data_IF_229190800724
#
_entry.id   IF_229190800724
#
_cell.length_a   1.000
_cell.length_b   1.000
_cell.length_c   1.000
_cell.angle_alpha   90.00
_cell.angle_beta   90.00
_cell.angle_gamma   90.00
#
_symmetry.space_group_name_H-M   'P 1'
#
loop_
_entity.id
_entity.type
_entity.pdbx_description
1 polymer ?
#
# COMPACT_ATOMS: atom_id res chain seq x y z
N UNK A 1 27.51 -40.23 1.28
CA UNK A 1 27.22 -39.33 1.18
C UNK A 1 26.43 -38.45 1.81
N UNK A 2 24.89 -39.15 1.35
CA UNK A 2 23.43 -38.63 1.71
C UNK A 2 23.56 -38.83 3.50
N UNK A 3 23.11 -39.99 4.11
CA UNK A 3 23.32 -40.24 5.25
C UNK A 3 23.98 -39.30 6.32
N UNK A 4 25.62 -39.01 6.01
CA UNK A 4 26.55 -38.34 6.76
C UNK A 4 25.73 -36.86 7.09
N UNK A 5 25.41 -36.10 5.81
CA UNK A 5 24.73 -35.05 5.49
C UNK A 5 23.37 -34.94 6.74
N UNK A 6 22.42 -35.82 6.55
CA UNK A 6 21.33 -35.74 6.88
C UNK A 6 21.57 -36.02 8.44
N UNK A 7 22.26 -36.67 9.32
CA UNK A 7 22.61 -36.49 10.51
C UNK A 7 23.24 -35.45 10.87
N UNK A 8 23.89 -34.92 10.13
CA UNK A 8 24.80 -34.05 10.57
C UNK A 8 23.61 -32.42 10.53
N UNK A 9 22.40 -32.70 9.66
CA UNK A 9 21.14 -31.53 9.45
C UNK A 9 20.35 -32.13 10.91
N UNK A 10 20.30 -32.88 10.70
CA UNK A 10 19.20 -33.53 12.24
C UNK A 10 19.69 -32.88 13.51
N UNK A 11 21.14 -32.81 13.80
CA UNK A 11 21.81 -32.95 15.01
C UNK A 11 21.94 -30.97 14.99
N UNK A 12 22.67 -30.44 13.56
CA UNK A 12 22.06 -28.70 13.94
C UNK A 12 20.83 -28.47 13.96
N UNK A 13 19.73 -29.46 13.81
CA UNK A 13 18.59 -29.20 14.50
C UNK A 13 18.16 -29.03 15.55
N UNK A 14 19.16 -30.27 16.62
CA UNK A 14 18.49 -30.67 17.77
C UNK A 14 17.61 -31.68 17.59
N UNK A 15 17.03 -32.03 16.87
CA UNK A 15 16.58 -33.14 16.03
C UNK A 15 15.16 -32.59 16.13
N UNK A 16 14.87 -31.55 15.82
CA UNK A 16 13.18 -30.22 15.86
C UNK A 16 13.62 -30.41 14.09
N UNK A 17 12.16 -31.44 13.76
CA UNK A 17 11.98 -30.97 12.38
C UNK A 17 10.89 -30.49 11.80
N UNK A 18 9.84 -30.04 13.34
CA UNK A 18 8.46 -29.80 12.91
C UNK A 18 8.29 -28.50 13.54
N UNK A 19 7.78 -27.49 12.32
CA UNK A 19 6.68 -26.27 12.33
C UNK A 19 5.90 -26.20 11.91
N UNK A 20 4.99 -25.26 12.59
CA UNK A 20 4.01 -24.74 11.90
C UNK A 20 4.02 -24.31 10.38
N UNK A 21 3.99 -24.44 9.16
CA UNK A 21 4.51 -24.00 7.91
C UNK A 21 3.16 -23.13 7.73
N UNK A 22 3.58 -22.09 6.72
CA UNK A 22 2.41 -21.49 5.86
C UNK A 22 1.30 -22.35 5.41
N UNK A 23 1.68 -23.34 4.56
CA UNK A 23 0.60 -24.49 4.27
C UNK A 23 -0.62 -24.69 4.86
N UNK A 24 0.33 -24.97 6.34
CA UNK A 24 -0.75 -25.68 7.05
C UNK A 24 -1.98 -24.29 7.78
N UNK A 25 -1.44 -23.03 7.95
CA UNK A 25 -2.43 -21.87 8.29
C UNK A 25 -3.06 -21.60 7.06
N UNK A 26 -2.72 -21.71 5.96
CA UNK A 26 -3.68 -21.27 4.77
C UNK A 26 -4.91 -22.58 4.42
N UNK A 27 -4.55 -24.03 4.77
CA UNK A 27 -5.99 -25.08 5.18
C UNK A 27 -6.58 -24.05 5.90
N UNK A 28 -6.30 -24.06 7.29
CA UNK A 28 -7.12 -23.20 8.16
C UNK A 28 -7.80 -21.83 7.69
N UNK A 29 -7.14 -21.54 7.04
CA UNK A 29 -7.95 -19.95 6.53
C UNK A 29 -8.74 -20.27 5.91
N UNK A 30 -8.50 -21.51 4.95
CA UNK A 30 -9.47 -21.78 3.54
C UNK A 30 -11.07 -22.34 4.29
N UNK A 31 -10.72 -23.41 5.54
CA UNK A 31 -11.76 -24.23 6.01
C UNK A 31 -12.96 -22.98 6.36
N UNK A 32 -12.56 -21.82 6.55
CA UNK A 32 -14.10 -20.95 7.34
C UNK A 32 -14.28 -20.25 5.67
N UNK A 33 -14.10 -20.56 4.60
CA UNK A 33 -14.52 -20.01 3.62
C UNK A 33 -15.16 -21.19 2.94
N UNK A 34 -16.39 -20.98 1.85
CA UNK A 34 -16.68 -21.16 0.57
C UNK A 34 -15.71 -22.49 -0.19
N UNK A 35 -15.66 -23.35 -0.81
CA UNK A 35 -14.64 -24.24 -1.06
C UNK A 35 -14.27 -23.54 -2.60
N UNK A 36 -13.34 -23.09 -2.62
CA UNK A 36 -13.06 -21.97 -4.25
C UNK A 36 -11.68 -22.73 -4.28
N UNK A 37 -11.32 -23.72 -5.72
CA UNK A 37 -10.26 -24.35 -6.07
C UNK A 37 -9.49 -23.15 -6.50
N UNK A 38 -9.49 -22.09 -7.29
CA UNK A 38 -9.08 -21.26 -8.06
C UNK A 38 -7.90 -20.37 -6.90
N UNK A 39 -9.05 -19.90 -5.32
CA UNK A 39 -8.68 -19.23 -4.83
C UNK A 39 -7.80 -19.55 -4.00
N UNK A 40 -7.64 -21.10 -3.60
CA UNK A 40 -6.59 -22.33 -3.27
C UNK A 40 -5.34 -22.66 -4.00
N UNK A 41 -5.77 -22.65 -5.47
CA UNK A 41 -4.53 -22.63 -6.08
C UNK A 41 -3.65 -21.29 -6.35
N UNK A 42 -4.57 -20.29 -6.02
CA UNK A 42 -3.70 -18.95 -6.53
C UNK A 42 -3.23 -18.55 -5.08
N UNK A 43 -3.32 -19.07 -4.07
CA UNK A 43 -2.77 -18.45 -2.97
C UNK A 43 -1.42 -19.80 -2.91
N UNK A 44 -1.56 -20.74 -3.47
CA UNK A 44 -0.75 -21.50 -3.47
C UNK A 44 0.66 -21.22 -3.78
N UNK A 45 0.22 -20.28 -5.49
CA UNK A 45 0.95 -20.21 -5.81
C UNK A 45 2.05 -18.73 -5.61
N UNK A 46 0.98 -17.52 -5.08
CA UNK A 46 1.84 -17.01 -4.39
C UNK A 46 2.88 -17.05 -2.94
N UNK A 47 2.31 -18.43 -2.17
CA UNK A 47 3.60 -18.61 -1.23
C UNK A 47 4.39 -19.48 -1.87
N UNK A 48 4.71 -20.08 -2.63
CA UNK A 48 5.14 -20.76 -3.45
C UNK A 48 6.29 -20.23 -3.93
N UNK A 49 6.13 -18.79 -4.50
CA UNK A 49 6.71 -17.81 -4.97
C UNK A 49 7.60 -17.43 -3.85
N UNK A 50 6.97 -16.66 -2.77
CA UNK A 50 7.69 -16.03 -1.57
C UNK A 50 8.74 -16.74 -1.13
N UNK A 51 8.72 -18.34 -1.19
CA UNK A 51 9.79 -19.34 -0.81
C UNK A 51 11.38 -18.73 -1.74
N UNK A 52 11.14 -18.41 -3.15
CA UNK A 52 12.49 -18.01 -3.79
C UNK A 52 13.04 -16.78 -2.97
N UNK A 53 12.33 -15.83 -2.38
CA UNK A 53 12.84 -14.31 -1.52
C UNK A 53 13.16 -14.91 -0.80
N UNK A 54 14.59 -14.37 -0.02
CA UNK A 54 14.86 -13.93 1.16
C UNK A 54 14.50 -12.93 1.76
N UNK A 55 13.68 -12.03 1.49
CA UNK A 55 13.16 -11.23 2.24
C UNK A 55 11.93 -11.62 3.11
N UNK A 56 11.14 -13.04 2.70
CA UNK A 56 10.23 -13.16 3.60
C UNK A 56 10.54 -14.53 4.39
N UNK A 57 11.91 -14.58 4.52
CA UNK A 57 12.63 -15.42 5.73
C UNK A 57 12.10 -14.68 7.18
N UNK A 58 11.78 -14.29 7.23
CA UNK A 58 12.08 -13.30 8.61
C UNK A 58 9.90 -13.20 9.21
N UNK A 59 9.19 -13.26 8.15
CA UNK A 59 8.01 -13.76 8.11
C UNK A 59 7.12 -14.95 8.43
N UNK A 60 6.35 -14.18 9.80
CA UNK A 60 5.90 -15.31 10.38
C UNK A 60 4.93 -16.50 9.58
N UNK A 61 4.85 -17.65 9.51
CA UNK A 61 4.01 -18.23 8.53
C UNK A 61 2.35 -18.06 8.60
N UNK A 62 2.05 -17.78 9.55
CA UNK A 62 0.95 -17.46 9.74
C UNK A 62 0.39 -16.09 9.41
N UNK A 63 1.28 -14.61 9.03
CA UNK A 63 1.39 -14.03 8.87
C UNK A 63 1.27 -13.85 7.24
N UNK A 64 2.21 -14.87 6.71
CA UNK A 64 2.06 -15.05 4.97
C UNK A 64 0.88 -15.86 4.99
N UNK A 65 0.29 -16.33 5.30
CA UNK A 65 -0.81 -16.90 4.39
C UNK A 65 -2.03 -16.10 4.81
N UNK A 66 -2.39 -15.75 5.42
CA UNK A 66 -3.20 -14.23 5.87
C UNK A 66 -3.26 -13.05 4.49
N UNK A 67 -1.97 -12.99 4.17
CA UNK A 67 -1.52 -12.10 3.41
C UNK A 67 -1.32 -12.41 1.61
N UNK A 68 -1.14 -13.72 1.50
CA UNK A 68 -0.38 -14.41 0.10
C UNK A 68 -2.72 -14.48 0.04
N UNK A 69 -2.97 -14.82 1.06
CA UNK A 69 -4.96 -15.16 0.68
C UNK A 69 -5.65 -13.77 0.11
N UNK A 70 -5.42 -12.89 1.03
CA UNK A 70 -5.25 -11.52 0.73
C UNK A 70 -5.25 -11.13 -0.60
N UNK A 71 -4.01 -10.87 -0.85
CA UNK A 71 -3.35 -11.08 -2.39
C UNK A 71 -4.15 -11.56 -3.50
N UNK A 72 -4.64 -13.35 -3.63
CA UNK A 72 -4.98 -13.77 -3.79
C UNK A 72 -6.51 -13.30 -4.17
N UNK A 73 -7.48 -13.25 -3.37
CA UNK A 73 -8.83 -12.73 -3.32
C UNK A 73 -8.55 -11.26 -4.28
N UNK A 74 -7.94 -10.27 -3.65
CA UNK A 74 -7.89 -9.30 -4.83
C UNK A 74 -7.18 -9.35 -6.53
N UNK A 75 -6.04 -10.18 -6.68
CA UNK A 75 -6.35 -10.92 -8.32
C UNK A 75 -7.27 -11.05 -8.82
N UNK A 76 -7.87 -12.38 -7.63
CA UNK A 76 -9.54 -13.03 -8.54
C UNK A 76 -10.29 -12.22 -8.37
N UNK A 77 -10.76 -11.15 -7.64
CA UNK A 77 -11.54 -9.95 -7.35
C UNK A 77 -13.14 -10.26 -6.58
N UNK A 78 -12.09 -11.48 -5.44
CA UNK A 78 -13.08 -11.78 -4.26
C UNK A 78 -13.14 -10.92 -3.07
N UNK A 79 -14.18 -11.03 -2.35
CA UNK A 79 -14.56 -10.53 -1.45
C UNK A 79 -13.45 -10.64 -0.05
N UNK A 80 -13.25 -9.57 0.71
CA UNK A 80 -11.95 -9.79 1.53
C UNK A 80 -12.87 -10.70 2.44
N UNK A 81 -12.36 -10.90 3.50
CA UNK A 81 -12.77 -11.34 4.39
C UNK A 81 -13.42 -10.17 5.71
N UNK A 82 -14.38 -10.92 7.00
CA UNK A 82 -14.71 -9.23 7.62
C UNK A 82 -13.70 -9.13 9.11
N UNK A 83 -13.48 -7.75 9.24
CA UNK A 83 -12.43 -7.79 10.25
C UNK A 83 -12.22 -8.63 11.02
N UNK A 84 -13.26 -9.10 12.23
CA UNK A 84 -13.82 -9.91 12.73
C UNK A 84 -12.76 -11.37 12.47
N UNK A 85 -13.19 -11.64 11.06
CA UNK A 85 -12.20 -13.34 11.26
C UNK A 85 -10.49 -13.24 11.31
N UNK A 86 -10.06 -14.05 11.61
CA UNK A 86 -8.89 -14.47 11.65
C UNK A 86 -8.28 -14.19 10.24
N UNK A 87 -8.78 -14.40 9.24
CA UNK A 87 -7.99 -14.38 7.94
C UNK A 87 -7.86 -12.82 7.41
N UNK A 88 -8.74 -12.16 8.34
CA UNK A 88 -8.63 -10.75 7.62
C UNK A 88 -7.56 -10.21 7.98
N UNK A 89 -6.74 -10.73 9.40
CA UNK A 89 -5.58 -9.80 10.11
C UNK A 89 -4.15 -10.00 9.64
N UNK A 90 -4.32 -9.50 8.16
CA UNK A 90 -3.11 -10.09 7.26
C UNK A 90 -2.37 -8.19 7.49
N UNK A 91 -1.04 -8.85 7.26
CA UNK A 91 0.22 -7.24 7.06
C UNK A 91 0.14 -6.84 5.62
N UNK A 92 -0.30 -5.74 5.67
CA UNK A 92 -0.32 -4.88 4.76
C UNK A 92 1.20 -4.80 3.93
N UNK A 93 2.12 -4.56 4.49
CA UNK A 93 3.55 -4.45 3.98
C UNK A 93 4.27 -5.50 2.86
N UNK A 94 3.86 -7.11 3.89
CA UNK A 94 3.95 -8.08 3.18
C UNK A 94 3.01 -8.33 1.91
N UNK A 95 1.87 -7.96 1.67
CA UNK A 95 0.94 -8.03 0.61
C UNK A 95 1.55 -7.63 -0.46
N UNK A 96 2.11 -6.21 -0.20
CA UNK A 96 2.74 -5.07 -1.08
C UNK A 96 3.66 -5.98 -1.78
N UNK A 97 5.00 -6.55 -0.43
CA UNK A 97 5.99 -6.88 -0.91
C UNK A 97 5.99 -8.31 -2.21
N UNK A 98 4.75 -8.85 -1.55
CA UNK A 98 4.88 -10.34 -2.67
C UNK A 98 4.27 -9.86 -3.88
N UNK A 99 3.21 -8.42 -4.00
CA UNK A 99 2.65 -7.89 -5.19
C UNK A 99 4.09 -7.62 -6.17
N UNK A 100 4.88 -7.22 -5.68
CA UNK A 100 6.20 -6.52 -6.27
C UNK A 100 6.86 -7.93 -7.01
N UNK A 101 7.32 -8.64 -6.22
CA UNK A 101 7.55 -10.21 -6.86
C UNK A 101 6.90 -10.52 -7.77
N UNK A 102 5.24 -10.34 -8.09
CA UNK A 102 4.49 -11.32 -9.09
C UNK A 102 5.14 -10.84 -10.90
N UNK A 103 5.64 -9.42 -10.62
CA UNK A 103 6.05 -9.42 -12.61
C UNK A 103 7.29 -10.01 -12.40
N UNK A 104 7.97 -10.82 -11.78
CA UNK A 104 9.41 -11.45 -11.67
C UNK A 104 8.84 -13.15 -11.22
N UNK A 105 8.34 -14.27 -11.55
CA UNK A 105 8.04 -15.51 -11.09
C UNK A 105 9.37 -16.40 -12.02
N UNK A 106 9.34 -16.82 -11.29
CA UNK A 106 10.85 -18.39 -11.77
C UNK A 106 10.20 -19.16 -13.15
N UNK A 107 10.75 -19.22 -14.31
CA UNK A 107 10.20 -19.92 -15.34
C UNK A 107 9.71 -21.70 -14.95
N UNK A 108 9.92 -22.02 -13.73
CA UNK A 108 9.55 -23.54 -12.97
C UNK A 108 8.32 -23.19 -12.28
N UNK A 109 8.84 -21.94 -11.78
CA UNK A 109 7.14 -21.59 -11.17
C UNK A 109 5.96 -21.50 -11.88
N UNK A 110 6.15 -20.46 -12.80
CA UNK A 110 5.19 -20.65 -13.81
C UNK A 110 4.47 -21.20 -15.15
N UNK A 111 5.86 -22.49 -15.52
CA UNK A 111 5.17 -24.06 -15.55
C UNK A 111 4.33 -24.60 -15.08
N UNK A 112 4.86 -25.10 -13.40
CA UNK A 112 4.19 -25.71 -12.91
C UNK A 112 2.41 -25.03 -12.77
N UNK A 113 1.83 -23.69 -12.63
CA UNK A 113 1.09 -23.00 -12.55
C UNK A 113 0.29 -22.91 -13.54
N UNK A 114 0.54 -23.03 -14.45
CA UNK A 114 0.33 -22.98 -15.78
C UNK A 114 -0.78 -24.54 -16.42
N UNK A 115 -0.26 -25.56 -15.60
CA UNK A 115 -1.37 -26.74 -15.54
C UNK A 115 -2.71 -26.27 -15.58
N UNK A 116 -4.05 -27.10 -16.11
CA UNK A 116 -5.59 -26.84 -15.66
C UNK A 116 -5.67 -27.32 -14.67
N UNK A 117 -4.99 -28.40 -13.81
CA UNK A 117 -4.99 -29.01 -12.93
C UNK A 117 -4.77 -27.75 -11.21
N UNK A 118 -4.17 -26.77 -11.80
CA UNK A 118 -3.78 -25.99 -10.67
C UNK A 118 -4.63 -24.46 -11.14
N UNK A 119 -5.55 -24.93 -11.93
CA UNK A 119 -6.36 -23.69 -12.63
C UNK A 119 -5.63 -22.69 -13.24
N UNK A 120 -5.10 -23.13 -13.83
CA UNK A 120 -3.80 -22.07 -14.95
C UNK A 120 -3.63 -20.41 -14.08
N UNK A 121 -3.30 -20.67 -13.21
CA UNK A 121 -3.25 -19.26 -12.25
C UNK A 121 -2.51 -18.95 -12.75
N UNK A 122 -1.42 -19.19 -12.94
CA UNK A 122 0.14 -18.40 -13.60
C UNK A 122 -0.37 -17.43 -14.82
N UNK A 123 -1.52 -17.79 -15.97
CA UNK A 123 -2.13 -17.20 -16.52
C UNK A 123 -3.07 -16.19 -16.28
N UNK A 124 -3.55 -16.53 -15.76
CA UNK A 124 -4.41 -15.18 -14.44
C UNK A 124 -3.79 -14.10 -14.16
N UNK A 125 -2.35 -14.36 -13.29
CA UNK A 125 -1.29 -13.43 -12.77
C UNK A 125 -1.38 -12.58 -14.12
N UNK A 126 -0.90 -13.30 -14.99
CA UNK A 126 -0.03 -12.83 -16.14
C UNK A 126 -0.98 -11.38 -16.88
N UNK A 127 -2.63 -12.43 -16.84
CA UNK A 127 -3.35 -11.26 -17.76
C UNK A 127 -3.66 -9.96 -16.75
N UNK A 128 -4.07 -10.29 -15.36
CA UNK A 128 -4.06 -9.42 -13.85
C UNK A 128 -2.69 -8.17 -14.58
N UNK A 129 -1.67 -8.56 -14.41
CA UNK A 129 -0.16 -7.92 -14.53
C UNK A 129 -0.68 -6.70 -15.82
N UNK A 130 -0.67 -7.85 -17.29
CA UNK A 130 -0.90 -7.20 -18.21
C UNK A 130 -2.34 -5.80 -18.07
N UNK A 131 -3.65 -5.88 -17.73
CA UNK A 131 -4.67 -5.08 -17.57
C UNK A 131 -3.82 -4.24 -16.09
N UNK A 132 -2.89 -4.19 -15.53
CA UNK A 132 -2.45 -2.81 -14.36
C UNK A 132 -1.71 -2.22 -15.19
N UNK A 133 -0.58 -2.77 -16.65
CA UNK A 133 0.08 -2.13 -17.25
C UNK A 133 -0.67 -1.25 -18.06
N UNK A 134 -1.50 -2.01 -18.76
CA UNK A 134 -2.42 -1.05 -19.34
C UNK A 134 -3.23 0.50 -18.96
N UNK A 135 -4.10 0.19 -17.24
CA UNK A 135 -4.63 1.01 -16.74
C UNK A 135 -3.35 2.36 -16.42
N UNK A 136 -2.40 2.05 -15.91
CA UNK A 136 -0.98 2.73 -15.84
C UNK A 136 -0.73 3.85 -16.75
N UNK A 137 -0.74 3.30 -18.18
CA UNK A 137 -0.81 4.05 -19.33
C UNK A 137 -1.93 5.16 -19.67
N UNK A 138 -2.81 4.66 -19.28
CA UNK A 138 -4.02 5.76 -19.61
C UNK A 138 -3.54 6.52 -18.40
N UNK A 139 -3.38 6.60 -17.19
CA UNK A 139 -3.36 7.58 -15.82
C UNK A 139 -2.41 8.70 -16.49
N UNK A 140 -1.20 8.33 -16.97
CA UNK A 140 -0.61 8.87 -18.02
C UNK A 140 -1.02 10.27 -19.01
N UNK A 141 -2.04 9.36 -19.34
CA UNK A 141 -2.12 10.18 -20.98
C UNK A 141 -3.63 11.10 -20.75
N UNK A 142 -3.60 11.79 -19.71
CA UNK A 142 -5.15 13.08 -19.47
C UNK A 142 -4.86 13.28 -20.95
N UNK A 143 -5.58 14.01 -21.78
CA UNK A 143 -5.75 14.49 -22.73
C UNK A 143 -5.98 15.88 -21.99
N UNK A 144 -5.01 16.89 -22.57
CA UNK A 144 -4.85 18.50 -22.46
C UNK A 144 -5.80 18.66 -23.49
N UNK A 145 -6.61 19.20 -23.07
CA UNK A 145 -8.39 19.78 -23.74
C UNK A 145 -6.90 21.40 -24.01
N UNK A 146 -7.07 21.00 -25.27
CA UNK A 146 -7.03 22.24 -26.15
C UNK A 146 -8.03 22.68 -26.33
N UNK A 147 -8.21 23.96 -25.38
CA UNK A 147 -9.20 25.04 -25.64
C UNK A 147 -8.97 26.25 -26.60
N UNK A 148 -10.13 25.92 -27.75
CA UNK A 148 -9.84 27.07 -28.92
C UNK A 148 -10.46 28.01 -28.49
N UNK A 149 -8.76 29.18 -28.40
CA UNK A 149 -8.86 30.49 -27.99
C UNK A 149 -10.08 30.96 -29.38
N UNK A 150 -11.06 31.22 -28.67
CA UNK A 150 -11.93 32.38 -29.58
C UNK A 150 -11.39 33.72 -29.61
N UNK A 151 -10.87 34.21 -30.51
CA UNK A 151 -10.63 35.44 -30.84
C UNK A 151 -11.46 36.34 -30.84
N UNK A 152 -12.13 37.29 -30.11
CA UNK A 152 -13.24 37.98 -30.32
C UNK A 152 -12.59 39.17 -30.97
N UNK A 153 -13.59 39.27 -31.92
CA UNK A 153 -13.00 41.03 -32.95
C UNK A 153 -13.75 41.62 -32.73
N UNK A 154 -12.94 42.59 -31.82
CA UNK A 154 -13.15 44.04 -31.27
C UNK A 154 -13.52 44.80 -32.63
N UNK A 155 -14.92 45.33 -33.05
CA UNK A 155 -15.50 46.19 -34.48
C UNK A 155 -16.38 47.23 -33.14
N UNK A 156 -15.83 48.63 -33.69
CA UNK A 156 -16.54 49.40 -33.33
C UNK A 156 -17.85 50.05 -33.89
N UNK A 157 -18.91 50.47 -32.96
CA UNK A 157 -20.26 51.73 -33.05
C UNK A 157 -21.36 51.41 -32.54
N UNK A 158 -21.51 52.09 -31.41
CA UNK A 158 -22.88 52.50 -31.41
C UNK A 158 -22.62 53.89 -29.90
N UNK A 159 -22.98 55.22 -30.49
CA UNK A 159 -23.41 56.30 -29.69
C UNK A 159 -24.24 55.96 -28.42
N UNK A 160 -23.78 55.93 -27.25
CA UNK A 160 -24.59 57.05 -26.17
C UNK A 160 -26.07 57.67 -26.12
N UNK A 161 -26.92 57.04 -25.61
CA UNK A 161 -27.95 58.27 -24.41
C UNK A 161 -28.58 57.34 -23.52
N UNK A 162 -28.81 57.42 -22.34
CA UNK A 162 -29.54 57.33 -21.10
C UNK A 162 -29.00 56.69 -20.02
N UNK A 163 -28.60 57.35 -19.24
CA UNK A 163 -28.44 57.29 -17.83
C UNK A 163 -29.80 57.39 -17.26
N UNK A 164 -30.01 56.91 -15.41
CA UNK A 164 -28.63 57.33 -14.61
C UNK A 164 -28.74 56.39 -13.20
N UNK A 165 -27.40 57.39 -12.90
CA UNK A 165 -26.23 56.89 -11.95
C UNK A 165 -27.10 56.30 -10.52
N UNK A 166 -26.62 55.85 -9.44
CA UNK A 166 -26.35 54.97 -8.09
C UNK A 166 -24.61 55.51 -7.72
N UNK A 167 -24.65 56.14 -6.38
CA UNK A 167 -23.23 56.80 -6.07
C UNK A 167 -22.14 55.69 -5.90
N UNK A 168 -21.01 55.60 -6.29
CA UNK A 168 -19.66 54.71 -5.99
C UNK A 168 -18.93 55.58 -5.22
N UNK A 169 -18.16 55.18 -3.93
CA UNK A 169 -17.46 55.88 -2.98
C UNK A 169 -15.75 55.62 -3.96
N UNK A 170 -14.28 56.29 -3.64
CA UNK A 170 -13.57 56.08 -4.43
C UNK A 170 -12.55 55.06 -3.80
N UNK A 171 -12.34 54.40 -5.34
CA UNK A 171 -10.59 54.05 -5.09
C UNK A 171 -9.77 53.29 -4.49
N UNK A 172 -9.28 52.18 -4.71
CA UNK A 172 -7.42 51.64 -4.41
C UNK A 172 -7.54 50.65 -5.86
N UNK A 173 -6.28 51.20 -6.34
CA UNK A 173 -5.67 50.63 -7.22
C UNK A 173 -4.72 49.07 -6.92
N UNK A 174 -4.87 48.42 -7.90
CA UNK A 174 -4.20 47.14 -8.03
C UNK A 174 -2.47 47.11 -7.88
N UNK A 175 -2.01 46.10 -6.54
CA UNK A 175 -0.80 45.47 -6.51
C UNK A 175 -0.77 44.60 -5.76
N UNK A 176 0.34 43.74 -5.57
CA UNK A 176 0.20 42.74 -6.48
C UNK A 176 0.30 41.18 -5.19
N UNK A 177 0.82 40.22 -6.11
CA UNK A 177 1.08 38.97 -4.98
C UNK A 177 2.54 38.87 -4.30
N UNK A 178 2.22 38.52 -2.85
CA UNK A 178 3.03 38.22 -2.28
C UNK A 178 2.87 38.22 -0.64
N UNK A 179 3.25 37.39 0.34
CA UNK A 179 3.22 37.26 1.49
C UNK A 179 1.95 37.35 3.13
N UNK A 180 1.79 36.87 3.53
CA UNK A 180 1.49 36.81 4.66
C UNK A 180 -0.11 36.58 5.33
N UNK A 181 -0.56 35.98 6.57
CA UNK A 181 -1.84 35.18 7.31
C UNK A 181 -1.65 36.37 7.75
N UNK A 182 -2.54 35.73 8.59
CA UNK A 182 -4.39 36.10 8.47
C UNK A 182 -4.46 37.32 9.85
N UNK A 183 -6.14 37.66 9.67
CA UNK A 183 -6.93 38.39 10.88
C UNK A 183 -7.51 37.68 11.72
N UNK A 184 -7.03 37.92 12.80
CA UNK A 184 -8.05 37.58 13.97
C UNK A 184 -9.29 38.53 14.24
N UNK A 185 -10.53 37.86 14.81
CA UNK A 185 -11.58 38.53 15.39
C UNK A 185 -11.77 38.24 16.66
N UNK A 186 -11.45 39.05 17.94
CA UNK A 186 -11.49 39.14 18.97
C UNK A 186 -12.23 38.69 20.07
N UNK A 187 -11.86 37.98 21.39
CA UNK A 187 -12.39 37.89 22.71
C UNK A 187 -13.83 38.22 22.85
N UNK A 188 -14.64 37.36 24.24
CA UNK A 188 -15.16 38.01 25.29
C UNK A 188 -15.52 36.34 26.12
N UNK A 189 -14.80 36.51 26.60
CA UNK A 189 -14.83 36.15 28.47
C UNK A 189 -15.67 34.89 29.06
N UNK A 190 -15.58 34.02 29.95
CA UNK A 190 -14.77 33.75 30.94
C UNK A 190 -15.05 32.91 31.65
N UNK A 191 -13.84 31.74 31.93
CA UNK A 191 -14.00 31.62 33.32
C UNK A 191 -13.53 29.87 33.95
N UNK A 192 -13.11 29.29 34.44
CA UNK A 192 -12.09 29.95 35.65
C UNK A 192 -10.89 28.51 36.21
N UNK A 193 -9.99 29.17 36.05
CA UNK A 193 -8.57 28.37 37.13
C UNK A 193 -8.35 26.98 37.45
N UNK A 194 -7.15 26.72 37.24
CA UNK A 194 -6.07 25.90 38.41
C UNK A 194 -5.61 25.12 37.24
N UNK A 195 -3.67 25.03 37.38
CA UNK A 195 -2.85 25.97 38.33
C UNK A 195 -1.55 25.37 37.87
N UNK A 196 -0.79 26.22 37.80
CA UNK A 196 1.27 25.61 37.53
C UNK A 196 1.71 24.74 37.33
N UNK A 197 2.86 24.75 36.68
CA UNK A 197 4.52 24.03 37.17
C UNK A 197 5.20 24.29 35.90
N UNK A 198 5.92 25.40 35.93
CA UNK A 198 7.26 25.59 35.02
C UNK A 198 8.49 25.09 35.27
N UNK A 199 9.74 25.21 33.93
CA UNK A 199 10.75 25.38 33.76
C UNK A 199 11.25 23.87 32.65
N UNK A 200 11.39 23.94 31.86
CA UNK A 200 12.35 24.82 30.74
C UNK A 200 13.85 23.82 30.96
N UNK A 201 14.46 23.40 29.61
CA UNK A 201 15.59 23.03 29.66
C UNK A 201 16.24 22.09 28.60
N UNK A 202 16.62 22.47 27.19
CA UNK A 202 17.35 22.09 26.39
C UNK A 202 17.93 20.21 26.36
N UNK A 203 17.67 20.00 25.31
CA UNK A 203 18.88 18.91 25.04
C UNK A 203 19.98 19.57 24.19
N UNK A 204 21.22 18.67 23.56
CA UNK A 204 21.31 17.60 23.70
C UNK A 204 22.74 17.09 24.24
N UNK A 205 23.48 15.71 24.45
CA UNK A 205 24.48 15.22 24.11
C UNK A 205 24.62 13.87 23.97
N UNK A 206 25.43 13.17 23.16
CA UNK A 206 25.64 12.28 23.14
C UNK A 206 26.92 12.07 24.27
N UNK A 207 26.99 10.49 24.29
CA UNK A 207 28.57 9.31 24.80
C UNK A 207 27.78 8.19 25.75
N UNK A 208 28.54 7.25 25.61
CA UNK A 208 28.90 6.21 24.72
C UNK A 208 28.77 4.77 25.36
N UNK A 209 29.42 4.06 24.57
CA UNK A 209 29.72 2.40 24.37
C UNK A 209 30.48 2.06 25.86
N UNK A 210 29.76 0.68 26.50
CA UNK A 210 30.65 0.30 27.36
C UNK A 210 30.84 -1.48 27.00
N UNK A 211 31.99 -1.74 26.68
CA UNK A 211 32.50 -3.12 26.34
C UNK A 211 33.14 -4.12 27.93
N UNK A 212 32.03 -5.20 27.83
CA UNK A 212 32.16 -6.25 28.78
C UNK A 212 32.98 -7.14 28.81
N UNK A 213 34.37 -7.57 29.70
CA UNK A 213 35.30 -8.16 29.51
C UNK A 213 35.21 -9.90 29.77
N UNK A 214 36.04 -10.92 29.41
CA UNK A 214 35.31 -12.13 28.79
C UNK A 214 36.42 -12.96 30.54
N UNK A 215 35.38 -14.44 30.75
CA UNK A 215 36.15 -15.45 30.83
C UNK A 215 36.77 -16.42 30.13
#
# INVERSE_FOLDING_TARGET
>A
MFTQMEWHVLQTLNWIVGHPTVTSFLQLALTEVSFDPELEHMSWYITELALYHKEFIPVRPSLMARSALALARCILSRPQPRFSDWSARYEPQVVLNLSNYLSQPSQALRRKYASPQLSSVSNTIEMFLQRQAMLAQRGTQAPTNDVPTMEIDSAPTANVYLTPSTPQKPGYSSVPTGVLTPPITPDKDYCGNTGYGMNQGLMPRVNACTPTPPP
#
